data_IF_524474374880
#
_entry.id   IF_524474374880
#
_cell.length_a   1.000
_cell.length_b   1.000
_cell.length_c   1.000
_cell.angle_alpha   90.00
_cell.angle_beta   90.00
_cell.angle_gamma   90.00
#
_symmetry.space_group_name_H-M   'P 1'
#
loop_
_entity.id
_entity.type
_entity.pdbx_description
1 polymer ?
2 polymer ?
3 non-polymer ?
4 water ?
#
# COMPACT_ATOMS: atom_id res chain seq x y z
N UNK A 7 -2.77 0.92 13.52
CA UNK A 7 -1.66 0.14 14.08
C UNK A 7 -0.63 -0.27 13.01
N UNK A 8 0.65 -0.09 13.40
CA UNK A 8 1.86 -0.42 12.64
C UNK A 8 2.32 -1.80 13.10
N UNK A 9 2.66 -2.64 12.14
CA UNK A 9 3.15 -3.97 12.41
C UNK A 9 4.33 -4.29 11.50
N UNK A 10 5.34 -4.93 12.05
CA UNK A 10 6.42 -5.38 11.20
C UNK A 10 6.27 -6.87 10.97
N UNK A 11 6.53 -7.31 9.76
CA UNK A 11 6.45 -8.72 9.38
C UNK A 11 7.75 -9.18 8.76
N UNK A 12 7.99 -10.49 8.77
CA UNK A 12 9.18 -11.10 8.23
C UNK A 12 9.17 -11.09 6.71
N UNK A 13 10.37 -11.14 6.10
CA UNK A 13 10.52 -11.20 4.65
C UNK A 13 10.78 -12.67 4.29
N UNK A 14 9.79 -13.31 3.67
CA UNK A 14 9.80 -14.72 3.27
C UNK A 14 9.72 -14.85 1.74
N UNK A 15 9.88 -16.06 1.12
CA UNK A 15 9.73 -16.15 -0.35
C UNK A 15 8.27 -15.94 -0.79
N UNK A 16 7.34 -15.98 0.19
CA UNK A 16 5.92 -15.74 -0.03
C UNK A 16 5.62 -14.27 -0.29
N UNK A 17 6.44 -13.35 0.27
CA UNK A 17 6.20 -11.90 0.15
C UNK A 17 7.38 -11.08 -0.37
N UNK A 18 8.45 -11.73 -0.88
CA UNK A 18 9.64 -11.03 -1.39
C UNK A 18 9.27 -10.18 -2.62
N UNK A 19 8.36 -10.70 -3.48
CA UNK A 19 7.86 -10.01 -4.68
C UNK A 19 7.13 -8.73 -4.26
N UNK A 20 6.48 -8.73 -3.07
CA UNK A 20 5.79 -7.57 -2.52
C UNK A 20 6.81 -6.52 -2.04
N UNK A 21 7.91 -6.97 -1.38
CA UNK A 21 8.98 -6.07 -0.96
C UNK A 21 9.61 -5.41 -2.17
N UNK A 22 9.87 -6.20 -3.26
CA UNK A 22 10.48 -5.67 -4.49
C UNK A 22 9.59 -4.62 -5.14
N UNK A 23 8.25 -4.88 -5.13
CA UNK A 23 7.24 -3.98 -5.70
C UNK A 23 7.21 -2.65 -4.96
N UNK A 24 7.27 -2.68 -3.62
CA UNK A 24 7.33 -1.46 -2.77
C UNK A 24 8.66 -0.75 -3.02
N UNK A 25 9.80 -1.49 -3.01
CA UNK A 25 11.13 -0.89 -3.25
C UNK A 25 11.25 -0.21 -4.58
N UNK A 26 10.63 -0.83 -5.63
CA UNK A 26 10.58 -0.32 -7.01
C UNK A 26 9.85 1.00 -7.13
N UNK A 27 8.88 1.27 -6.25
CA UNK A 27 8.11 2.53 -6.25
C UNK A 27 8.77 3.58 -5.32
N UNK A 28 9.19 3.18 -4.11
CA UNK A 28 9.82 4.10 -3.14
C UNK A 28 11.19 4.66 -3.65
N UNK A 29 12.03 3.78 -4.21
CA UNK A 29 13.38 4.19 -4.62
C UNK A 29 13.61 4.17 -6.12
N UNK A 30 14.30 5.21 -6.67
CA UNK A 30 14.61 5.21 -8.12
C UNK A 30 15.74 4.26 -8.51
N UNK A 31 16.35 3.56 -7.53
CA UNK A 31 17.47 2.67 -7.76
C UNK A 31 16.98 1.24 -7.90
N UNK A 32 17.40 0.55 -8.97
CA UNK A 32 17.06 -0.84 -9.26
C UNK A 32 17.96 -1.77 -8.51
N UNK A 33 17.36 -2.64 -7.71
CA UNK A 33 18.10 -3.64 -6.99
C UNK A 33 17.98 -4.94 -7.76
N UNK A 34 19.09 -5.66 -7.88
CA UNK A 34 19.19 -6.91 -8.63
C UNK A 34 18.67 -8.10 -7.83
N UNK A 35 18.61 -9.30 -8.45
CA UNK A 35 18.12 -10.54 -7.84
C UNK A 35 18.97 -11.01 -6.65
N UNK A 36 20.30 -10.73 -6.67
CA UNK A 36 21.22 -11.07 -5.58
C UNK A 36 20.88 -10.24 -4.34
N UNK A 37 20.38 -9.00 -4.54
CA UNK A 37 19.97 -8.12 -3.43
C UNK A 37 18.81 -8.76 -2.67
N UNK A 38 17.80 -9.24 -3.40
CA UNK A 38 16.62 -9.88 -2.81
C UNK A 38 16.91 -11.29 -2.28
N UNK A 39 18.00 -11.93 -2.76
CA UNK A 39 18.46 -13.24 -2.29
C UNK A 39 19.10 -13.09 -0.89
N UNK A 40 19.91 -12.03 -0.71
CA UNK A 40 20.62 -11.70 0.54
C UNK A 40 19.67 -11.31 1.68
N UNK A 41 18.57 -10.61 1.32
CA UNK A 41 17.50 -10.13 2.22
C UNK A 41 16.79 -11.33 2.88
N UNK A 42 16.63 -12.43 2.13
CA UNK A 42 16.02 -13.67 2.62
C UNK A 42 16.90 -14.39 3.66
N UNK A 43 18.17 -13.95 3.83
CA UNK A 43 19.15 -14.56 4.74
C UNK A 43 19.61 -13.68 5.92
N UNK A 44 19.02 -12.49 6.13
CA UNK A 44 19.46 -11.60 7.21
C UNK A 44 18.58 -11.66 8.48
N UNK A 45 17.51 -12.46 8.43
CA UNK A 45 16.58 -12.61 9.54
C UNK A 45 15.84 -11.33 9.89
N UNK A 46 15.90 -10.96 11.17
CA UNK A 46 15.24 -9.78 11.73
C UNK A 46 15.74 -8.43 11.13
N UNK A 47 16.84 -8.44 10.37
CA UNK A 47 17.41 -7.25 9.73
C UNK A 47 16.64 -6.78 8.48
N UNK A 48 15.68 -7.59 8.02
CA UNK A 48 14.78 -7.26 6.91
C UNK A 48 13.35 -7.43 7.40
N UNK A 49 12.52 -6.39 7.26
CA UNK A 49 11.12 -6.42 7.70
C UNK A 49 10.22 -5.68 6.74
N UNK A 50 8.97 -6.15 6.61
CA UNK A 50 7.93 -5.45 5.86
C UNK A 50 7.17 -4.66 6.92
N UNK A 51 6.73 -3.44 6.59
CA UNK A 51 6.00 -2.53 7.47
C UNK A 51 4.52 -2.45 7.03
N UNK A 52 3.60 -2.63 8.00
CA UNK A 52 2.17 -2.70 7.74
C UNK A 52 1.43 -1.67 8.54
N UNK A 53 0.47 -1.02 7.90
CA UNK A 53 -0.37 -0.03 8.57
C UNK A 53 -1.79 -0.45 8.26
N UNK A 54 -2.56 -0.80 9.31
CA UNK A 54 -3.94 -1.31 9.18
C UNK A 54 -3.95 -2.52 8.24
N UNK A 55 -2.95 -3.41 8.41
CA UNK A 55 -2.69 -4.66 7.68
C UNK A 55 -2.29 -4.48 6.19
N UNK A 56 -2.05 -3.23 5.74
CA UNK A 56 -1.60 -2.98 4.36
C UNK A 56 -0.08 -2.65 4.33
N UNK A 57 0.70 -3.40 3.51
CA UNK A 57 2.16 -3.23 3.31
C UNK A 57 2.43 -1.88 2.64
N UNK A 58 3.07 -0.96 3.38
CA UNK A 58 3.36 0.37 2.83
C UNK A 58 4.85 0.74 2.92
N UNK A 59 5.66 -0.18 3.43
CA UNK A 59 7.08 0.09 3.64
C UNK A 59 7.90 -1.12 3.99
N UNK A 60 9.23 -0.93 4.03
CA UNK A 60 10.17 -2.01 4.29
C UNK A 60 11.52 -1.46 4.71
N UNK A 61 12.27 -2.26 5.48
CA UNK A 61 13.63 -1.97 5.95
C UNK A 61 14.48 -3.20 5.67
N UNK A 62 15.59 -3.02 4.92
CA UNK A 62 16.52 -4.10 4.59
C UNK A 62 17.90 -3.69 5.05
N UNK A 63 18.49 -4.47 5.96
CA UNK A 63 19.82 -4.24 6.53
C UNK A 63 20.70 -5.47 6.38
N UNK A 64 22.02 -5.27 6.49
CA UNK A 64 23.02 -6.33 6.47
C UNK A 64 24.18 -6.02 7.45
N UNK A 65 24.89 -7.07 7.88
CA UNK A 65 26.05 -6.87 8.74
C UNK A 65 27.22 -6.65 7.79
N UNK A 66 28.01 -5.62 8.08
CA UNK A 66 29.15 -5.26 7.26
C UNK A 66 30.41 -5.24 8.12
N UNK A 67 31.51 -5.71 7.56
CA UNK A 67 32.78 -5.76 8.27
C UNK A 67 33.83 -4.79 7.68
N UNK A 68 33.37 -3.74 6.99
CA UNK A 68 34.24 -2.72 6.41
C UNK A 68 34.92 -1.89 7.48
N UNK A 69 36.04 -1.21 7.10
CA UNK A 69 36.81 -0.31 7.97
C UNK A 69 37.28 -0.95 9.29
N UNK A 70 37.61 -2.27 9.27
CA UNK A 70 38.09 -3.03 10.45
C UNK A 70 37.15 -2.81 11.66
N UNK A 71 35.82 -2.87 11.37
CA UNK A 71 34.73 -2.61 12.30
C UNK A 71 33.60 -3.58 12.06
N UNK A 72 32.71 -3.73 13.08
CA UNK A 72 31.46 -4.48 12.98
C UNK A 72 30.42 -3.38 12.75
N UNK A 73 29.87 -3.32 11.55
CA UNK A 73 28.91 -2.26 11.19
C UNK A 73 27.55 -2.82 10.80
N UNK A 74 26.50 -2.06 11.06
CA UNK A 74 25.19 -2.44 10.56
C UNK A 74 24.89 -1.48 9.42
N UNK A 75 24.65 -2.05 8.23
CA UNK A 75 24.37 -1.25 7.03
C UNK A 75 22.89 -1.25 6.65
N UNK A 76 22.26 -0.06 6.72
CA UNK A 76 20.87 0.07 6.29
C UNK A 76 20.92 0.24 4.76
N UNK A 77 20.54 -0.82 4.03
CA UNK A 77 20.53 -0.86 2.56
C UNK A 77 19.37 -0.08 2.02
N UNK A 78 18.16 -0.31 2.54
CA UNK A 78 16.94 0.40 2.14
C UNK A 78 16.05 0.57 3.36
N UNK A 79 15.43 1.75 3.51
CA UNK A 79 14.49 2.03 4.58
C UNK A 79 13.56 3.09 4.01
N UNK A 80 12.27 2.77 3.95
CA UNK A 80 11.32 3.71 3.39
C UNK A 80 9.90 3.23 3.37
N UNK A 81 9.01 4.19 3.20
CA UNK A 81 7.56 4.03 3.08
C UNK A 81 7.09 4.66 1.79
N UNK A 82 5.88 4.27 1.36
CA UNK A 82 5.22 4.87 0.21
C UNK A 82 4.92 6.33 0.64
N UNK A 83 5.09 7.27 -0.28
CA UNK A 83 4.95 8.71 -0.03
C UNK A 83 3.73 9.12 0.86
N UNK A 84 2.49 8.54 0.76
CA UNK A 84 1.41 9.03 1.62
C UNK A 84 1.43 8.56 3.08
N UNK A 85 2.35 7.64 3.45
CA UNK A 85 2.47 7.01 4.77
C UNK A 85 3.76 7.37 5.52
N UNK A 86 4.35 8.54 5.22
CA UNK A 86 5.62 8.97 5.83
C UNK A 86 5.43 9.79 7.14
N UNK A 87 4.18 10.11 7.50
CA UNK A 87 3.87 10.84 8.74
C UNK A 87 3.08 9.99 9.68
N UNK A 88 3.20 8.63 9.58
CA UNK A 88 2.50 7.70 10.47
C UNK A 88 3.40 6.96 11.51
N UNK A 89 4.66 7.36 11.63
CA UNK A 89 5.58 6.75 12.60
C UNK A 89 6.06 5.38 12.20
N UNK A 90 5.91 5.04 10.92
CA UNK A 90 6.35 3.74 10.38
C UNK A 90 7.89 3.75 10.23
N UNK A 91 8.46 4.90 9.88
CA UNK A 91 9.90 5.02 9.76
C UNK A 91 10.61 4.83 11.09
N UNK A 92 10.04 5.38 12.16
CA UNK A 92 10.54 5.30 13.53
C UNK A 92 10.46 3.86 14.05
N UNK A 93 9.34 3.18 13.78
CA UNK A 93 9.09 1.80 14.19
C UNK A 93 10.15 0.93 13.52
N UNK A 94 10.36 1.11 12.19
CA UNK A 94 11.37 0.38 11.44
C UNK A 94 12.77 0.62 11.95
N UNK A 95 13.14 1.90 12.24
CA UNK A 95 14.49 2.24 12.73
C UNK A 95 14.70 1.75 14.17
N UNK A 96 13.71 1.94 15.06
CA UNK A 96 13.83 1.45 16.44
C UNK A 96 13.93 -0.07 16.49
N UNK A 97 13.43 -0.77 15.45
CA UNK A 97 13.53 -2.24 15.35
C UNK A 97 14.97 -2.65 15.11
N UNK A 98 15.67 -1.97 14.19
CA UNK A 98 17.04 -2.35 13.83
C UNK A 98 17.99 -1.89 14.92
N UNK A 99 17.72 -0.73 15.55
CA UNK A 99 18.48 -0.20 16.68
C UNK A 99 18.39 -1.13 17.90
N UNK A 100 17.29 -1.94 18.00
CA UNK A 100 17.02 -2.89 19.09
C UNK A 100 17.85 -4.15 18.91
N UNK A 101 17.96 -4.63 17.66
CA UNK A 101 18.80 -5.76 17.28
C UNK A 101 20.26 -5.41 17.63
N UNK A 102 20.63 -4.11 17.48
CA UNK A 102 21.97 -3.60 17.72
C UNK A 102 22.27 -3.34 19.18
N UNK A 103 21.33 -2.73 19.91
CA UNK A 103 21.45 -2.41 21.34
C UNK A 103 21.58 -3.70 22.16
N UNK A 104 20.75 -4.71 21.82
CA UNK A 104 20.73 -6.02 22.43
C UNK A 104 22.06 -6.74 22.18
N UNK A 105 22.61 -6.60 20.96
CA UNK A 105 23.87 -7.23 20.56
C UNK A 105 25.07 -6.70 21.35
N UNK A 106 25.18 -5.38 21.46
CA UNK A 106 26.22 -4.67 22.20
C UNK A 106 27.61 -4.57 21.58
N UNK A 107 27.91 -5.41 20.59
CA UNK A 107 29.23 -5.48 19.96
C UNK A 107 29.41 -4.74 18.61
N UNK A 108 28.41 -3.96 18.16
CA UNK A 108 28.53 -3.23 16.90
C UNK A 108 29.28 -1.93 17.13
N UNK A 109 30.12 -1.55 16.17
CA UNK A 109 30.84 -0.28 16.25
C UNK A 109 29.94 0.84 15.80
N UNK A 110 29.18 0.65 14.70
CA UNK A 110 28.28 1.69 14.20
C UNK A 110 27.18 1.19 13.27
N UNK A 111 26.24 2.11 12.95
CA UNK A 111 25.15 1.90 12.00
C UNK A 111 25.33 2.97 10.94
N UNK A 112 25.22 2.60 9.67
CA UNK A 112 25.40 3.59 8.63
C UNK A 112 24.54 3.32 7.42
N UNK A 113 24.36 4.37 6.62
CA UNK A 113 23.57 4.34 5.39
C UNK A 113 24.01 5.44 4.43
N UNK A 114 23.58 5.29 3.16
CA UNK A 114 23.79 6.26 2.10
C UNK A 114 22.48 6.90 1.82
N UNK A 115 22.50 8.20 1.48
CA UNK A 115 21.32 8.97 1.12
C UNK A 115 21.73 10.12 0.18
N UNK A 116 20.90 10.50 -0.83
CA UNK A 116 21.26 11.61 -1.72
C UNK A 116 21.42 12.86 -0.84
N UNK A 117 22.30 13.79 -1.25
CA UNK A 117 22.61 15.02 -0.50
C UNK A 117 21.41 15.97 -0.34
N UNK A 118 20.45 15.92 -1.28
CA UNK A 118 19.25 16.76 -1.30
C UNK A 118 18.04 16.16 -0.49
N UNK A 119 18.17 14.92 0.03
CA UNK A 119 17.09 14.27 0.79
C UNK A 119 17.07 14.75 2.25
N UNK A 120 16.65 16.01 2.45
CA UNK A 120 16.57 16.69 3.74
C UNK A 120 15.61 16.03 4.74
N UNK A 121 14.48 15.46 4.27
CA UNK A 121 13.52 14.78 5.15
C UNK A 121 14.17 13.55 5.82
N UNK A 122 14.94 12.76 5.06
CA UNK A 122 15.65 11.60 5.56
C UNK A 122 16.85 12.02 6.42
N UNK A 123 17.64 13.05 5.98
CA UNK A 123 18.76 13.56 6.79
C UNK A 123 18.25 13.98 8.18
N UNK A 124 17.21 14.82 8.23
CA UNK A 124 16.60 15.34 9.45
C UNK A 124 15.96 14.26 10.33
N UNK A 125 15.40 13.21 9.71
CA UNK A 125 14.80 12.08 10.42
C UNK A 125 15.91 11.34 11.19
N UNK A 126 17.01 10.96 10.49
CA UNK A 126 18.16 10.25 11.06
C UNK A 126 18.86 11.05 12.14
N UNK A 127 18.93 12.39 12.00
CA UNK A 127 19.53 13.29 12.98
C UNK A 127 18.88 13.15 14.37
N UNK A 128 17.59 12.75 14.41
CA UNK A 128 16.82 12.55 15.65
C UNK A 128 17.27 11.35 16.43
N UNK A 129 17.87 10.36 15.72
CA UNK A 129 18.36 9.13 16.35
C UNK A 129 19.87 9.13 16.60
N UNK A 130 20.49 10.30 16.49
CA UNK A 130 21.93 10.43 16.69
C UNK A 130 22.85 10.22 15.49
N UNK A 131 22.28 10.06 14.28
CA UNK A 131 23.10 9.92 13.05
C UNK A 131 23.64 11.26 12.63
N UNK A 132 24.90 11.28 12.18
CA UNK A 132 25.55 12.48 11.65
C UNK A 132 26.15 12.22 10.28
N UNK A 133 26.31 13.29 9.49
CA UNK A 133 26.95 13.20 8.19
C UNK A 133 28.45 13.07 8.48
N UNK A 134 29.06 11.99 8.01
CA UNK A 134 30.49 11.73 8.20
C UNK A 134 31.26 11.73 6.87
N UNK A 135 30.54 11.62 5.74
CA UNK A 135 31.19 11.55 4.43
C UNK A 135 30.23 11.99 3.31
N UNK A 136 30.79 12.52 2.22
CA UNK A 136 30.06 12.89 1.01
C UNK A 136 30.76 12.22 -0.15
N UNK A 137 30.02 11.38 -0.89
CA UNK A 137 30.51 10.58 -2.01
C UNK A 137 29.94 11.15 -3.34
N UNK A 138 30.84 11.63 -4.20
CA UNK A 138 30.50 12.16 -5.52
C UNK A 138 30.15 11.02 -6.45
N UNK A 139 29.02 11.17 -7.18
CA UNK A 139 28.48 10.18 -8.13
C UNK A 139 28.42 8.80 -7.54
N UNK A 140 27.90 8.73 -6.30
CA UNK A 140 27.70 7.43 -5.65
C UNK A 140 26.54 6.72 -6.38
N UNK A 141 25.53 7.48 -6.85
CA UNK A 141 24.40 6.87 -7.57
C UNK A 141 24.60 7.05 -9.07
N UNK A 142 23.92 6.22 -9.87
CA UNK A 142 23.97 6.38 -11.32
C UNK A 142 22.67 6.94 -11.88
N UNK A 143 22.80 7.88 -12.84
CA UNK A 143 21.74 8.54 -13.63
C UNK A 143 20.83 9.49 -12.83
N UNK A 144 20.47 9.16 -11.58
CA UNK A 144 19.57 10.00 -10.78
C UNK A 144 20.23 11.33 -10.38
N UNK A 145 19.43 12.38 -10.20
CA UNK A 145 19.89 13.73 -9.87
C UNK A 145 19.30 14.23 -8.54
N UNK A 146 20.14 14.55 -7.51
CA UNK A 146 21.61 14.50 -7.48
C UNK A 146 22.16 13.08 -7.41
N UNK A 147 23.39 12.88 -7.91
CA UNK A 147 24.04 11.55 -7.85
C UNK A 147 24.94 11.49 -6.60
N UNK A 148 25.16 12.64 -5.94
CA UNK A 148 26.02 12.73 -4.79
C UNK A 148 25.31 12.28 -3.51
N UNK A 149 25.97 11.42 -2.71
CA UNK A 149 25.42 10.86 -1.49
C UNK A 149 26.14 11.24 -0.21
N UNK A 150 25.41 11.41 0.89
CA UNK A 150 26.01 11.60 2.21
C UNK A 150 25.99 10.22 2.87
N UNK A 151 27.03 9.93 3.65
CA UNK A 151 27.07 8.74 4.49
C UNK A 151 26.62 9.26 5.86
N UNK A 152 25.55 8.69 6.39
CA UNK A 152 25.03 9.05 7.71
C UNK A 152 25.43 7.93 8.66
N UNK A 153 26.08 8.29 9.76
CA UNK A 153 26.52 7.23 10.68
C UNK A 153 26.16 7.51 12.13
N UNK A 154 25.75 6.45 12.85
CA UNK A 154 25.46 6.46 14.28
C UNK A 154 26.49 5.56 14.97
N UNK A 155 27.21 6.12 15.95
CA UNK A 155 28.18 5.37 16.73
C UNK A 155 27.46 4.47 17.71
N UNK A 156 27.72 3.16 17.65
CA UNK A 156 27.11 2.17 18.53
C UNK A 156 28.06 1.60 19.60
N UNK A 157 29.35 1.97 19.56
CA UNK A 157 30.34 1.44 20.48
C UNK A 157 30.06 1.78 21.93
N UNK A 158 29.97 0.74 22.73
CA UNK A 158 29.73 0.81 24.16
C UNK A 158 31.02 0.31 24.84
N UNK A 159 31.48 0.97 25.92
CA UNK A 159 32.67 0.47 26.61
C UNK A 159 32.50 -0.93 27.19
N UNK A 160 33.56 -1.75 27.04
CA UNK A 160 33.62 -3.09 27.63
C UNK A 160 34.38 -2.92 28.94
N UNK A 161 33.91 -3.59 29.98
CA UNK A 161 34.48 -3.51 31.32
C UNK A 161 33.36 -3.58 32.33
N UNK A 162 33.58 -4.31 33.43
CA UNK A 162 32.56 -4.52 34.47
C UNK A 162 32.22 -3.29 35.32
N UNK A 163 33.15 -2.32 35.41
CA UNK A 163 32.95 -1.06 36.16
C UNK A 163 33.80 0.07 35.58
N UNK A 164 33.55 1.30 36.02
CA UNK A 164 34.18 2.55 35.58
C UNK A 164 35.69 2.48 35.40
N UNK A 165 36.42 1.94 36.39
CA UNK A 165 37.87 1.82 36.40
C UNK A 165 38.48 1.01 35.22
N UNK A 166 37.70 0.08 34.61
CA UNK A 166 38.14 -0.78 33.50
C UNK A 166 37.43 -0.40 32.15
N UNK A 167 36.69 0.71 32.15
CA UNK A 167 35.97 1.19 30.98
C UNK A 167 36.71 2.32 30.30
N UNK A 168 36.91 2.16 28.98
CA UNK A 168 37.57 3.16 28.17
C UNK A 168 36.47 3.91 27.43
N UNK A 169 36.45 5.25 27.54
CA UNK A 169 35.41 6.08 26.91
C UNK A 169 35.93 7.48 26.62
N UNK A 170 35.05 8.36 26.11
CA UNK A 170 35.35 9.77 25.87
C UNK A 170 35.85 10.40 27.18
N UNK A 171 36.81 11.36 27.11
CA UNK A 171 37.41 11.97 28.30
C UNK A 171 37.51 13.50 28.18
N UNK B 7 1.13 3.58 -14.13
CA UNK B 7 0.29 2.65 -14.89
C UNK B 7 -0.67 1.78 -14.04
N UNK B 8 -1.94 1.72 -14.48
CA UNK B 8 -3.07 1.00 -13.87
C UNK B 8 -3.32 -0.34 -14.56
N UNK B 9 -3.45 -1.39 -13.75
CA UNK B 9 -3.74 -2.72 -14.24
C UNK B 9 -4.81 -3.36 -13.34
N UNK B 10 -5.77 -4.07 -13.96
CA UNK B 10 -6.78 -4.79 -13.20
C UNK B 10 -6.38 -6.26 -13.15
N UNK B 11 -6.53 -6.85 -11.98
CA UNK B 11 -6.17 -8.25 -11.75
C UNK B 11 -7.32 -9.04 -11.20
N UNK B 12 -7.34 -10.35 -11.49
CA UNK B 12 -8.39 -11.27 -11.04
C UNK B 12 -8.28 -11.55 -9.54
N UNK B 13 -9.46 -11.74 -8.88
CA UNK B 13 -9.55 -12.04 -7.45
C UNK B 13 -9.59 -13.57 -7.31
N UNK B 14 -8.53 -14.15 -6.70
CA UNK B 14 -8.35 -15.60 -6.49
C UNK B 14 -8.28 -15.93 -4.97
N UNK B 15 -8.37 -17.23 -4.54
CA UNK B 15 -8.27 -17.52 -3.09
C UNK B 15 -6.90 -17.18 -2.49
N UNK B 16 -5.86 -17.10 -3.35
CA UNK B 16 -4.53 -16.75 -2.87
C UNK B 16 -4.38 -15.25 -2.64
N UNK B 17 -5.20 -14.40 -3.32
CA UNK B 17 -5.14 -12.95 -3.14
C UNK B 17 -6.47 -12.35 -2.57
N UNK B 18 -7.42 -13.20 -2.09
CA UNK B 18 -8.69 -12.76 -1.49
C UNK B 18 -8.46 -11.98 -0.15
N UNK B 19 -7.41 -12.35 0.61
CA UNK B 19 -7.04 -11.69 1.87
C UNK B 19 -6.55 -10.25 1.63
N UNK B 20 -5.97 -9.99 0.44
CA UNK B 20 -5.49 -8.67 0.06
C UNK B 20 -6.68 -7.72 -0.24
N UNK B 21 -7.77 -8.30 -0.79
CA UNK B 21 -9.03 -7.59 -1.08
C UNK B 21 -9.77 -7.25 0.24
N UNK B 22 -9.81 -8.22 1.18
CA UNK B 22 -10.45 -8.08 2.49
C UNK B 22 -9.82 -6.95 3.31
N UNK B 23 -8.48 -6.85 3.25
CA UNK B 23 -7.70 -5.82 3.94
C UNK B 23 -7.91 -4.47 3.27
N UNK B 24 -7.93 -4.41 1.91
CA UNK B 24 -8.18 -3.14 1.18
C UNK B 24 -9.60 -2.65 1.51
N UNK B 25 -10.63 -3.54 1.44
CA UNK B 25 -12.04 -3.23 1.77
C UNK B 25 -12.22 -2.76 3.19
N UNK B 26 -11.51 -3.38 4.18
CA UNK B 26 -11.59 -2.97 5.58
C UNK B 26 -11.04 -1.57 5.86
N UNK B 27 -10.19 -1.05 4.96
CA UNK B 27 -9.64 0.30 5.13
C UNK B 27 -10.51 1.32 4.39
N UNK B 28 -10.85 1.04 3.12
CA UNK B 28 -11.64 1.92 2.24
C UNK B 28 -13.06 2.16 2.77
N UNK B 29 -13.75 1.08 3.19
CA UNK B 29 -15.15 1.13 3.64
C UNK B 29 -15.39 0.98 5.15
N UNK B 30 -16.21 1.88 5.78
CA UNK B 30 -16.52 1.72 7.21
C UNK B 30 -17.49 0.57 7.50
N UNK B 31 -17.86 -0.20 6.46
CA UNK B 31 -18.78 -1.34 6.55
C UNK B 31 -17.97 -2.62 6.44
N UNK B 32 -18.29 -3.62 7.27
CA UNK B 32 -17.63 -4.91 7.34
C UNK B 32 -18.42 -5.93 6.56
N UNK B 33 -17.73 -6.71 5.76
CA UNK B 33 -18.31 -7.73 4.90
C UNK B 33 -17.83 -9.12 5.35
N UNK B 34 -18.80 -10.03 5.54
CA UNK B 34 -18.60 -11.39 6.01
C UNK B 34 -18.00 -12.31 4.94
N UNK B 35 -17.80 -13.60 5.30
CA UNK B 35 -17.20 -14.61 4.41
C UNK B 35 -18.08 -14.99 3.22
N UNK B 36 -19.43 -14.86 3.33
CA UNK B 36 -20.33 -15.16 2.21
C UNK B 36 -20.08 -14.15 1.08
N UNK B 37 -19.87 -12.86 1.44
CA UNK B 37 -19.57 -11.78 0.49
C UNK B 37 -18.34 -12.18 -0.34
N UNK B 38 -17.27 -12.62 0.34
CA UNK B 38 -16.03 -13.02 -0.31
C UNK B 38 -16.10 -14.37 -1.03
N UNK B 39 -17.04 -15.25 -0.60
CA UNK B 39 -17.28 -16.55 -1.24
C UNK B 39 -17.89 -16.28 -2.63
N UNK B 40 -18.86 -15.34 -2.68
CA UNK B 40 -19.56 -14.92 -3.89
C UNK B 40 -18.61 -14.18 -4.84
N UNK B 41 -17.67 -13.39 -4.29
CA UNK B 41 -16.65 -12.65 -5.04
C UNK B 41 -15.77 -13.63 -5.86
N UNK B 42 -15.42 -14.78 -5.26
CA UNK B 42 -14.63 -15.83 -5.90
C UNK B 42 -15.40 -16.58 -7.02
N UNK B 43 -16.75 -16.43 -7.05
CA UNK B 43 -17.66 -17.07 -8.00
C UNK B 43 -18.01 -16.22 -9.25
N UNK B 44 -18.14 -14.88 -9.08
CA UNK B 44 -18.53 -13.92 -10.13
C UNK B 44 -17.50 -13.74 -11.27
N UNK B 45 -16.27 -14.26 -11.09
CA UNK B 45 -15.20 -14.18 -12.08
C UNK B 45 -14.74 -12.77 -12.39
N UNK B 46 -14.88 -12.36 -13.68
CA UNK B 46 -14.49 -11.04 -14.21
C UNK B 46 -15.19 -9.87 -13.50
N UNK B 47 -16.32 -10.13 -12.83
CA UNK B 47 -17.11 -9.13 -12.12
C UNK B 47 -16.43 -8.62 -10.84
N UNK B 48 -15.38 -9.32 -10.39
CA UNK B 48 -14.56 -8.95 -9.24
C UNK B 48 -13.12 -8.76 -9.72
N UNK B 49 -12.54 -7.58 -9.42
CA UNK B 49 -11.17 -7.26 -9.82
C UNK B 49 -10.41 -6.47 -8.75
N UNK B 50 -9.09 -6.70 -8.63
CA UNK B 50 -8.19 -5.91 -7.79
C UNK B 50 -7.52 -4.88 -8.71
N UNK B 51 -7.37 -3.62 -8.25
CA UNK B 51 -6.75 -2.57 -9.06
C UNK B 51 -5.33 -2.28 -8.58
N UNK B 52 -4.40 -2.20 -9.52
CA UNK B 52 -2.99 -1.99 -9.19
C UNK B 52 -2.46 -0.71 -9.80
N UNK B 53 -1.71 0.05 -9.02
CA UNK B 53 -1.06 1.22 -9.56
C UNK B 53 0.45 0.99 -9.37
N UNK B 54 1.21 0.94 -10.49
CA UNK B 54 2.65 0.68 -10.49
C UNK B 54 2.99 -0.58 -9.67
N UNK B 55 2.16 -1.65 -9.89
CA UNK B 55 2.22 -3.01 -9.29
C UNK B 55 1.74 -3.08 -7.82
N UNK B 56 1.30 -1.96 -7.26
CA UNK B 56 0.83 -2.00 -5.87
C UNK B 56 -0.71 -1.99 -5.83
N UNK B 57 -1.32 -2.97 -5.14
CA UNK B 57 -2.78 -3.07 -4.95
C UNK B 57 -3.26 -1.87 -4.14
N UNK B 58 -4.12 -1.07 -4.77
CA UNK B 58 -4.61 0.17 -4.14
C UNK B 58 -6.14 0.24 -4.14
N UNK B 59 -6.81 -0.73 -4.78
CA UNK B 59 -8.24 -0.69 -4.88
C UNK B 59 -8.83 -1.97 -5.41
N UNK B 60 -10.18 -2.00 -5.50
CA UNK B 60 -10.92 -3.19 -5.97
C UNK B 60 -12.40 -2.91 -6.31
N UNK B 61 -12.96 -3.73 -7.17
CA UNK B 61 -14.37 -3.65 -7.54
C UNK B 61 -15.01 -5.02 -7.31
N UNK B 62 -16.12 -5.07 -6.56
CA UNK B 62 -16.83 -6.34 -6.32
C UNK B 62 -18.28 -6.18 -6.78
N UNK B 63 -18.68 -6.99 -7.77
CA UNK B 63 -20.03 -6.99 -8.37
C UNK B 63 -20.69 -8.35 -8.29
N UNK B 64 -22.03 -8.36 -8.29
CA UNK B 64 -22.82 -9.59 -8.32
C UNK B 64 -23.94 -9.47 -9.34
N UNK B 65 -24.30 -10.61 -9.98
CA UNK B 65 -25.41 -10.63 -10.93
C UNK B 65 -26.67 -10.76 -10.07
N UNK B 66 -27.47 -9.68 -10.04
CA UNK B 66 -28.68 -9.59 -9.22
C UNK B 66 -29.98 -9.82 -10.01
N UNK B 67 -30.89 -10.61 -9.40
CA UNK B 67 -32.20 -10.96 -9.95
C UNK B 67 -33.39 -10.35 -9.13
N UNK B 68 -33.29 -9.05 -8.76
CA UNK B 68 -34.37 -8.34 -8.04
C UNK B 68 -35.27 -7.60 -9.02
N UNK B 69 -36.56 -7.37 -8.64
CA UNK B 69 -37.61 -6.72 -9.46
C UNK B 69 -37.85 -7.51 -10.77
N UNK B 70 -37.61 -8.86 -10.73
CA UNK B 70 -37.70 -9.84 -11.84
C UNK B 70 -36.76 -9.48 -13.01
N UNK B 71 -35.70 -8.69 -12.73
CA UNK B 71 -34.76 -8.17 -13.74
C UNK B 71 -33.40 -8.85 -13.82
N UNK B 72 -32.57 -8.32 -14.75
CA UNK B 72 -31.18 -8.66 -14.99
C UNK B 72 -30.46 -7.38 -14.60
N UNK B 73 -30.00 -7.33 -13.33
CA UNK B 73 -29.35 -6.14 -12.80
C UNK B 73 -27.94 -6.44 -12.39
N UNK B 74 -27.04 -5.50 -12.66
CA UNK B 74 -25.66 -5.66 -12.23
C UNK B 74 -25.50 -4.79 -10.99
N UNK B 75 -25.17 -5.43 -9.88
CA UNK B 75 -25.02 -4.73 -8.62
C UNK B 75 -23.58 -4.51 -8.22
N UNK B 76 -23.15 -3.24 -8.23
CA UNK B 76 -21.81 -2.88 -7.77
C UNK B 76 -21.89 -2.87 -6.26
N UNK B 77 -21.41 -3.93 -5.64
CA UNK B 77 -21.42 -4.04 -4.18
C UNK B 77 -20.41 -3.09 -3.54
N UNK B 78 -19.15 -3.08 -4.05
CA UNK B 78 -18.08 -2.21 -3.56
C UNK B 78 -17.15 -1.74 -4.66
N UNK B 79 -16.78 -0.45 -4.64
CA UNK B 79 -15.87 0.12 -5.62
C UNK B 79 -15.12 1.26 -4.95
N UNK B 80 -13.80 1.08 -4.85
CA UNK B 80 -13.01 2.12 -4.24
C UNK B 80 -11.53 1.90 -4.30
N UNK B 81 -10.80 2.95 -4.00
CA UNK B 81 -9.34 2.97 -3.87
C UNK B 81 -9.00 3.45 -2.48
N UNK B 82 -7.73 3.26 -2.06
CA UNK B 82 -7.22 3.83 -0.82
C UNK B 82 -7.21 5.35 -1.09
N UNK B 83 -7.53 6.16 -0.08
CA UNK B 83 -7.64 7.62 -0.20
C UNK B 83 -6.53 8.30 -1.01
N UNK B 84 -5.20 7.99 -0.88
CA UNK B 84 -4.20 8.69 -1.72
C UNK B 84 -4.23 8.41 -3.22
N UNK B 85 -4.96 7.36 -3.67
CA UNK B 85 -4.99 6.91 -5.08
C UNK B 85 -6.32 7.14 -5.82
N UNK B 86 -7.07 8.13 -5.37
CA UNK B 86 -8.41 8.43 -5.90
C UNK B 86 -8.42 9.46 -6.99
N UNK B 87 -7.25 9.99 -7.37
CA UNK B 87 -7.18 10.98 -8.47
C UNK B 87 -6.27 10.49 -9.59
N UNK B 88 -6.13 9.15 -9.72
CA UNK B 88 -5.29 8.51 -10.73
C UNK B 88 -6.06 7.84 -11.86
N UNK B 89 -7.38 7.98 -11.90
CA UNK B 89 -8.17 7.35 -12.95
C UNK B 89 -8.40 5.86 -12.74
N UNK B 90 -8.16 5.35 -11.53
CA UNK B 90 -8.36 3.93 -11.17
C UNK B 90 -9.88 3.61 -11.04
N UNK B 91 -10.65 4.54 -10.47
CA UNK B 91 -12.10 4.37 -10.35
C UNK B 91 -12.73 4.17 -11.73
N UNK B 92 -12.36 5.04 -12.67
CA UNK B 92 -12.77 5.02 -14.07
C UNK B 92 -12.38 3.67 -14.74
N UNK B 93 -11.14 3.19 -14.56
CA UNK B 93 -10.69 1.92 -15.12
C UNK B 93 -11.56 0.77 -14.58
N UNK B 94 -11.87 0.79 -13.26
CA UNK B 94 -12.73 -0.23 -12.64
C UNK B 94 -14.17 -0.16 -13.18
N UNK B 95 -14.75 1.05 -13.24
CA UNK B 95 -16.12 1.19 -13.74
C UNK B 95 -16.23 0.81 -15.24
N UNK B 96 -15.28 1.29 -16.09
CA UNK B 96 -15.29 0.97 -17.53
C UNK B 96 -15.15 -0.52 -17.76
N UNK B 97 -14.42 -1.22 -16.86
CA UNK B 97 -14.25 -2.68 -16.92
C UNK B 97 -15.58 -3.42 -16.81
N UNK B 98 -16.41 -3.08 -15.79
CA UNK B 98 -17.69 -3.74 -15.56
C UNK B 98 -18.74 -3.32 -16.60
N UNK B 99 -18.71 -2.05 -17.04
CA UNK B 99 -19.61 -1.53 -18.09
C UNK B 99 -19.35 -2.28 -19.41
N UNK B 100 -18.09 -2.76 -19.61
CA UNK B 100 -17.72 -3.51 -20.79
C UNK B 100 -18.27 -4.94 -20.73
N UNK B 101 -18.47 -5.49 -19.52
CA UNK B 101 -19.04 -6.83 -19.31
C UNK B 101 -20.55 -6.74 -19.64
N UNK B 102 -21.16 -5.58 -19.32
CA UNK B 102 -22.56 -5.24 -19.57
C UNK B 102 -22.83 -5.07 -21.07
N UNK B 103 -21.99 -4.30 -21.78
CA UNK B 103 -22.09 -4.06 -23.22
C UNK B 103 -21.91 -5.37 -24.01
N UNK B 104 -20.97 -6.24 -23.56
CA UNK B 104 -20.69 -7.53 -24.18
C UNK B 104 -21.89 -8.47 -24.03
N UNK B 105 -22.62 -8.38 -22.88
CA UNK B 105 -23.79 -9.21 -22.62
C UNK B 105 -25.01 -8.68 -23.35
N UNK B 106 -25.38 -7.41 -23.10
CA UNK B 106 -26.53 -6.76 -23.72
C UNK B 106 -27.84 -6.99 -22.99
N UNK B 107 -27.95 -8.16 -22.32
CA UNK B 107 -29.10 -8.61 -21.53
C UNK B 107 -29.52 -7.65 -20.41
N UNK B 108 -28.54 -7.09 -19.68
CA UNK B 108 -28.74 -6.25 -18.52
C UNK B 108 -29.68 -5.09 -18.75
N UNK B 109 -30.67 -4.96 -17.85
CA UNK B 109 -31.64 -3.89 -17.88
C UNK B 109 -30.97 -2.67 -17.28
N UNK B 110 -30.18 -2.89 -16.19
CA UNK B 110 -29.51 -1.83 -15.43
C UNK B 110 -28.34 -2.27 -14.56
N UNK B 111 -27.57 -1.27 -14.12
CA UNK B 111 -26.45 -1.37 -13.20
C UNK B 111 -26.79 -0.37 -12.10
N UNK B 112 -26.60 -0.80 -10.83
CA UNK B 112 -26.89 0.00 -9.66
C UNK B 112 -25.96 -0.30 -8.48
N UNK B 113 -26.00 0.58 -7.48
CA UNK B 113 -25.17 0.51 -6.28
C UNK B 113 -25.81 1.40 -5.20
N UNK B 114 -25.35 1.26 -3.96
CA UNK B 114 -25.75 2.14 -2.84
C UNK B 114 -24.57 3.02 -2.47
N UNK B 115 -24.86 4.24 -2.02
CA UNK B 115 -23.85 5.20 -1.63
C UNK B 115 -24.44 6.04 -0.50
N UNK B 116 -23.62 6.44 0.49
CA UNK B 116 -24.04 7.32 1.59
C UNK B 116 -24.43 8.66 0.97
N UNK B 117 -25.56 9.27 1.41
CA UNK B 117 -26.08 10.54 0.87
C UNK B 117 -25.07 11.69 0.88
N UNK B 118 -24.14 11.67 1.82
CA UNK B 118 -23.12 12.72 1.94
C UNK B 118 -21.92 12.46 1.00
N UNK B 119 -21.83 11.28 0.37
CA UNK B 119 -20.65 10.98 -0.45
C UNK B 119 -20.73 11.66 -1.86
N UNK B 120 -20.60 12.99 -1.87
CA UNK B 120 -20.66 13.84 -3.06
C UNK B 120 -19.60 13.47 -4.09
N UNK B 121 -18.37 13.07 -3.63
CA UNK B 121 -17.30 12.66 -4.52
C UNK B 121 -17.69 11.43 -5.36
N UNK B 122 -18.21 10.36 -4.72
CA UNK B 122 -18.70 9.17 -5.41
C UNK B 122 -19.99 9.43 -6.22
N UNK B 123 -20.88 10.35 -5.76
CA UNK B 123 -22.12 10.67 -6.51
C UNK B 123 -21.76 11.35 -7.83
N UNK B 124 -20.99 12.47 -7.76
CA UNK B 124 -20.49 13.24 -8.91
C UNK B 124 -19.71 12.37 -9.88
N UNK B 125 -18.92 11.40 -9.36
CA UNK B 125 -18.16 10.47 -10.19
C UNK B 125 -19.14 9.62 -11.05
N UNK B 126 -20.11 8.96 -10.40
CA UNK B 126 -21.08 8.11 -11.06
C UNK B 126 -21.99 8.86 -12.04
N UNK B 127 -22.29 10.13 -11.77
CA UNK B 127 -23.10 11.02 -12.62
C UNK B 127 -22.45 11.17 -13.99
N UNK B 128 -21.11 11.28 -13.98
CA UNK B 128 -20.25 11.41 -15.15
C UNK B 128 -20.44 10.27 -16.14
N UNK B 129 -20.85 9.08 -15.65
CA UNK B 129 -21.11 7.87 -16.44
C UNK B 129 -22.62 7.61 -16.71
N UNK B 130 -23.44 8.64 -16.51
CA UNK B 130 -24.89 8.51 -16.73
C UNK B 130 -25.77 8.00 -15.60
N UNK B 131 -25.19 7.69 -14.41
CA UNK B 131 -25.94 7.20 -13.23
C UNK B 131 -26.67 8.33 -12.56
N UNK B 132 -27.92 8.08 -12.14
CA UNK B 132 -28.67 9.10 -11.40
C UNK B 132 -29.27 8.59 -10.11
N UNK B 133 -29.70 9.52 -9.25
CA UNK B 133 -30.37 9.15 -7.99
C UNK B 133 -31.81 8.74 -8.30
N UNK B 134 -32.12 7.45 -8.14
CA UNK B 134 -33.45 6.92 -8.39
C UNK B 134 -34.25 6.66 -7.07
N UNK B 135 -33.57 6.28 -5.96
CA UNK B 135 -34.22 5.93 -4.68
C UNK B 135 -33.34 6.33 -3.47
N UNK B 136 -33.97 6.68 -2.34
CA UNK B 136 -33.26 7.05 -1.11
C UNK B 136 -33.71 6.19 0.07
N UNK B 137 -32.82 5.32 0.56
CA UNK B 137 -33.08 4.44 1.68
C UNK B 137 -32.73 5.13 3.03
N UNK B 138 -33.76 5.46 3.79
CA UNK B 138 -33.65 6.08 5.13
C UNK B 138 -32.95 5.07 6.03
N UNK B 139 -31.85 5.48 6.73
CA UNK B 139 -31.11 4.62 7.67
C UNK B 139 -30.78 3.26 7.06
N UNK B 140 -30.19 3.26 5.84
CA UNK B 140 -29.80 2.02 5.17
C UNK B 140 -28.53 1.48 5.83
N UNK B 141 -27.66 2.36 6.34
CA UNK B 141 -26.43 1.95 7.04
C UNK B 141 -26.66 1.96 8.56
N UNK B 142 -26.19 0.90 9.27
CA UNK B 142 -26.33 0.75 10.72
C UNK B 142 -25.82 1.93 11.63
N UNK B 143 -24.50 2.00 11.88
CA UNK B 143 -23.86 2.95 12.81
C UNK B 143 -23.27 4.23 12.21
N UNK B 144 -22.96 4.26 10.91
CA UNK B 144 -22.31 5.44 10.34
C UNK B 144 -23.29 6.60 10.16
N UNK B 145 -22.78 7.82 10.20
CA UNK B 145 -23.54 9.05 10.08
C UNK B 145 -23.02 9.90 8.90
N UNK B 146 -23.89 10.26 7.93
CA UNK B 146 -25.33 9.92 7.82
C UNK B 146 -25.57 8.44 7.51
N UNK B 147 -26.66 7.87 8.03
CA UNK B 147 -26.99 6.45 7.82
C UNK B 147 -27.86 6.24 6.56
N UNK B 148 -28.37 7.34 5.97
CA UNK B 148 -29.21 7.31 4.74
C UNK B 148 -28.36 7.03 3.50
N UNK B 149 -28.89 6.21 2.57
CA UNK B 149 -28.20 5.88 1.32
C UNK B 149 -29.00 6.27 0.11
N UNK B 150 -28.31 6.55 -0.99
CA UNK B 150 -28.95 6.79 -2.29
C UNK B 150 -28.70 5.56 -3.11
N UNK B 151 -29.66 5.17 -3.92
CA UNK B 151 -29.54 4.11 -4.91
C UNK B 151 -29.18 4.88 -6.19
N UNK B 152 -28.01 4.59 -6.76
CA UNK B 152 -27.55 5.23 -8.00
C UNK B 152 -27.78 4.22 -9.12
N UNK B 153 -28.41 4.63 -10.22
CA UNK B 153 -28.71 3.67 -11.30
C UNK B 153 -28.36 4.14 -12.71
N UNK B 154 -27.90 3.22 -13.55
CA UNK B 154 -27.61 3.45 -14.97
C UNK B 154 -28.48 2.52 -15.81
N UNK B 155 -29.34 3.13 -16.62
CA UNK B 155 -30.26 2.42 -17.52
C UNK B 155 -29.52 1.74 -18.66
N UNK B 156 -29.36 0.43 -18.58
CA UNK B 156 -28.64 -0.33 -19.61
C UNK B 156 -29.54 -0.75 -20.81
N UNK B 157 -30.83 -0.38 -20.75
CA UNK B 157 -31.85 -0.68 -21.75
C UNK B 157 -31.63 0.08 -23.05
N UNK B 158 -31.53 -0.69 -24.18
CA UNK B 158 -31.39 -0.19 -25.55
C UNK B 158 -32.34 -1.02 -26.48
N UNK B 159 -33.09 -0.33 -27.38
CA UNK B 159 -34.04 -1.05 -28.26
C UNK B 159 -33.42 -2.13 -29.13
N UNK B 166 -39.41 -0.58 -35.83
CA UNK B 166 -39.77 -0.96 -34.47
C UNK B 166 -38.60 -0.60 -33.52
N UNK B 167 -38.23 0.69 -33.51
CA UNK B 167 -37.24 1.20 -32.59
C UNK B 167 -38.18 1.84 -31.55
N UNK B 168 -38.35 1.17 -30.40
CA UNK B 168 -39.20 1.64 -29.31
C UNK B 168 -38.27 2.52 -28.49
N UNK B 169 -38.57 3.82 -28.38
CA UNK B 169 -37.66 4.73 -27.67
C UNK B 169 -38.43 5.91 -27.03
N UNK B 170 -37.70 6.95 -26.54
CA UNK B 170 -38.23 8.17 -25.96
C UNK B 170 -38.86 8.99 -27.06
N UNK B 171 -39.86 9.83 -26.74
CA UNK B 171 -40.56 10.65 -27.74
C UNK B 171 -40.90 12.06 -27.27
N UNK C 2 19.45 4.20 1.03
CA UNK C 2 19.34 3.86 -0.37
C UNK C 2 20.74 3.55 -0.88
N UNK C 3 20.96 2.20 -0.93
CA UNK C 3 22.13 1.56 -1.47
C UNK C 3 22.16 1.94 -2.93
N UNK C 4 23.43 2.22 -3.34
CA UNK C 4 23.68 2.63 -4.69
C UNK C 4 24.57 1.59 -5.35
N UNK C 5 25.10 2.05 -6.56
CA UNK C 5 24.51 3.07 -7.41
C UNK C 5 23.35 2.48 -8.13
N UNK D 2 -21.11 1.29 -1.71
CA UNK D 2 -20.96 0.59 -0.44
C UNK D 2 -22.27 -0.11 -0.13
N UNK D 3 -22.19 -1.49 -0.28
CA UNK D 3 -23.22 -2.41 0.18
C UNK D 3 -23.32 -2.27 1.69
N UNK D 4 -24.61 -2.31 2.11
CA UNK D 4 -24.90 -2.23 3.52
C UNK D 4 -25.57 -3.50 3.95
N UNK D 5 -26.17 -3.40 5.20
CA UNK D 5 -25.64 -2.58 6.27
C UNK D 5 -24.77 -3.40 7.17
#
# INVERSE_FOLDING_TARGET
GSMKGSRIELGDVTPHNIKQLKRLNQVIFPVSYNDKFYKDVLEVGELAKLAYFNDIAVGAVCCRVDHSQNQKRLYIMTLGCLAPYRRLGIGTKMLNHVLNICEKDGTFDNIYLHVQISNESAIDFYRKFGFEIIETKKNYYKRIEPADAHVLQKNLKVPSGQNADVQKTDN
GSMKGSRIELGDVTPHNIKQLKRLNQVIFPVSYNDKFYKDVLEVGELAKLAYFNDIAVGAVCCRVDHSQNQKRLYIMTLGCLAPYRRLGIGTKMLNHVLNICEKDGTFDNIYLHVQISNESAIDFYRKFGFEIIETKKNYYKRIEPADAHVLQKNLKVPSGQNADVQKTDN
XMLGPX
XMLGPX
#
